data_IF_142072788323
#
_entry.id   IF_142072788323
#
_cell.length_a   1.000
_cell.length_b   1.000
_cell.length_c   1.000
_cell.angle_alpha   90.00
_cell.angle_beta   90.00
_cell.angle_gamma   90.00
#
_symmetry.space_group_name_H-M   'P 1'
#
loop_
_entity.id
_entity.type
_entity.pdbx_description
1 polymer ?
#
# COMPACT_ATOMS: atom_id res chain seq x y z
N UNK A 1 31.60 -35.39 -17.38
CA UNK A 1 32.28 -35.90 -15.82
C UNK A 1 33.60 -34.68 -15.15
N UNK A 2 33.09 -33.65 -14.69
CA UNK A 2 34.06 -32.57 -14.23
C UNK A 2 33.43 -31.94 -12.85
N UNK A 3 33.71 -32.09 -11.74
CA UNK A 3 33.27 -31.88 -10.89
C UNK A 3 33.84 -30.13 -10.34
N UNK A 4 33.37 -29.47 -10.87
CA UNK A 4 33.40 -27.98 -9.97
C UNK A 4 33.48 -27.44 -8.90
N UNK A 5 34.02 -27.82 -7.81
CA UNK A 5 34.60 -26.98 -6.15
C UNK A 5 34.61 -25.67 -6.55
N UNK A 6 33.52 -24.97 -6.17
CA UNK A 6 33.90 -23.63 -5.71
C UNK A 6 33.49 -23.53 -4.00
N UNK A 7 35.06 -22.87 -3.86
CA UNK A 7 35.55 -22.54 -2.44
C UNK A 7 34.67 -21.54 -2.05
N UNK A 8 34.11 -21.38 -0.56
CA UNK A 8 33.31 -20.26 -0.28
C UNK A 8 34.41 -19.79 0.80
N UNK A 9 34.77 -18.20 0.32
CA UNK A 9 35.62 -17.74 1.10
C UNK A 9 34.84 -16.80 2.31
N UNK A 10 34.97 -17.50 4.06
CA UNK A 10 34.07 -17.17 5.20
C UNK A 10 35.32 -15.67 5.25
N UNK A 11 34.22 -14.69 4.80
CA UNK A 11 35.04 -13.13 5.48
C UNK A 11 34.34 -12.94 7.03
N UNK A 12 34.72 -13.17 7.96
CA UNK A 12 34.68 -12.65 9.41
C UNK A 12 34.73 -11.16 9.14
N UNK A 13 34.20 -9.92 9.49
CA UNK A 13 34.39 -8.76 9.67
C UNK A 13 33.75 -8.54 11.47
N UNK A 14 35.06 -8.53 12.49
CA UNK A 14 34.53 -8.51 13.95
C UNK A 14 34.46 -6.98 13.51
N UNK A 15 33.51 -6.36 13.95
CA UNK A 15 33.13 -4.78 13.99
C UNK A 15 33.46 -4.55 15.47
N UNK A 16 34.15 -3.74 15.74
CA UNK A 16 34.79 -3.06 16.48
C UNK A 16 33.79 -1.99 17.66
N UNK A 17 33.18 -1.90 18.63
CA UNK A 17 32.85 -0.92 18.98
C UNK A 17 33.27 -0.15 19.90
N UNK A 18 33.16 1.20 19.52
CA UNK A 18 34.27 1.95 20.50
C UNK A 18 32.81 2.80 20.99
N UNK A 19 32.93 2.55 23.00
CA UNK A 19 32.76 4.09 23.73
C UNK A 19 32.43 5.16 23.52
N UNK A 20 31.13 5.96 22.82
CA UNK A 20 31.28 7.07 23.11
C UNK A 20 31.01 7.85 24.34
N UNK A 21 32.22 8.43 24.76
CA UNK A 21 32.25 9.28 26.22
C UNK A 21 31.52 10.30 25.78
N UNK A 22 30.14 10.70 26.80
CA UNK A 22 29.54 12.03 27.03
C UNK A 22 30.35 12.93 27.79
N UNK A 23 31.15 14.07 27.24
CA UNK A 23 31.57 15.25 28.13
C UNK A 23 30.21 15.58 28.35
N UNK A 24 29.69 15.93 30.35
CA UNK A 24 29.23 16.68 30.89
C UNK A 24 29.82 17.73 30.58
N UNK A 25 28.82 18.88 30.02
CA UNK A 25 28.88 20.87 30.00
C UNK A 25 28.68 21.14 31.54
N UNK A 26 29.64 22.18 32.19
CA UNK A 26 29.58 22.76 33.28
C UNK A 26 28.58 23.79 33.10
N UNK A 27 27.58 24.17 34.27
CA UNK A 27 26.67 24.48 34.46
C UNK A 27 27.09 26.09 34.29
N UNK A 28 27.08 27.11 33.27
CA UNK A 28 27.07 28.74 33.10
C UNK A 28 25.95 29.23 34.04
N UNK A 29 26.45 29.65 35.09
CA UNK A 29 24.98 30.97 35.53
C UNK A 29 24.73 32.14 35.06
N UNK A 30 23.80 31.58 34.21
CA UNK A 30 23.36 32.60 33.56
C UNK A 30 22.67 34.18 34.45
N UNK A 31 22.77 35.47 34.62
CA UNK A 31 22.19 36.58 35.68
C UNK A 31 20.98 37.10 34.65
N UNK A 32 19.71 36.37 35.84
CA UNK A 32 18.87 36.61 34.51
C UNK A 32 18.37 38.44 34.87
N UNK A 33 17.92 39.27 33.76
CA UNK A 33 17.84 40.27 33.49
C UNK A 33 16.81 40.63 34.20
N UNK A 34 16.77 41.96 35.12
CA UNK A 34 14.83 41.97 35.55
C UNK A 34 14.13 42.47 34.87
N UNK A 35 13.30 41.46 34.38
CA UNK A 35 12.30 41.65 33.65
C UNK A 35 10.71 43.19 34.32
N UNK A 36 10.79 44.14 33.57
CA UNK A 36 10.11 44.95 34.00
C UNK A 36 8.35 44.38 33.29
N UNK A 37 7.79 44.69 34.73
CA UNK A 37 6.77 44.08 34.38
C UNK A 37 5.51 44.91 34.08
N UNK A 38 5.51 45.03 32.94
CA UNK A 38 4.62 46.16 32.02
C UNK A 38 3.11 44.94 32.12
N UNK A 39 2.19 45.54 32.83
CA UNK A 39 0.92 44.85 32.99
C UNK A 39 0.22 45.09 31.34
N UNK A 40 0.14 44.16 30.62
CA UNK A 40 -0.69 44.00 29.58
C UNK A 40 -1.66 43.03 29.91
N UNK A 41 -3.00 43.66 29.51
CA UNK A 41 -4.73 43.19 29.67
C UNK A 41 -4.67 41.58 29.18
N UNK A 42 -5.32 40.84 29.89
CA UNK A 42 -5.57 39.69 29.00
C UNK A 42 -5.73 39.98 27.84
N UNK A 43 -5.74 39.40 26.71
CA UNK A 43 -6.08 39.21 25.94
C UNK A 43 -6.56 38.00 25.90
N UNK A 44 -7.76 37.81 25.57
CA UNK A 44 -8.64 36.15 25.81
C UNK A 44 -8.06 35.31 24.79
N UNK A 45 -7.44 34.42 25.62
CA UNK A 45 -7.23 33.29 25.16
C UNK A 45 -8.39 32.69 24.94
N UNK A 46 -8.12 32.14 23.51
CA UNK A 46 -8.88 31.53 22.62
C UNK A 46 -8.08 30.51 23.23
N UNK A 47 -8.27 29.57 24.02
CA UNK A 47 -7.82 28.27 24.20
C UNK A 47 -8.44 27.19 23.14
N UNK A 48 -8.01 27.28 21.94
CA UNK A 48 -8.12 25.71 20.85
C UNK A 48 -7.96 25.24 21.82
N UNK A 49 -9.14 23.99 21.78
CA UNK A 49 -8.67 22.63 22.74
C UNK A 49 -8.16 22.01 21.70
N UNK A 50 -7.00 21.43 22.31
CA UNK A 50 -6.44 20.64 21.27
C UNK A 50 -7.37 19.64 20.43
N UNK A 51 -7.23 19.25 19.29
CA UNK A 51 -7.78 18.62 18.46
C UNK A 51 -7.50 17.38 18.31
N UNK A 52 -8.07 15.96 18.63
CA UNK A 52 -7.83 15.24 18.69
C UNK A 52 -8.01 14.05 17.26
N UNK A 53 -6.57 14.23 16.79
CA UNK A 53 -6.85 13.51 15.75
C UNK A 53 -6.60 12.40 15.66
N UNK A 54 -7.56 11.08 14.84
CA UNK A 54 -7.07 9.68 14.53
C UNK A 54 -6.02 9.70 13.67
N UNK A 55 -5.52 8.26 13.57
CA UNK A 55 -4.42 7.98 12.65
C UNK A 55 -5.07 7.43 11.73
N UNK A 56 -6.14 7.45 11.33
CA UNK A 56 -6.35 6.49 10.02
C UNK A 56 -5.32 6.58 8.55
N UNK A 57 -4.92 6.09 8.07
CA UNK A 57 -4.25 5.87 6.77
C UNK A 57 -5.02 6.20 5.91
N UNK A 58 -4.84 7.16 4.53
CA UNK A 58 -4.99 7.21 3.65
C UNK A 58 -5.03 6.22 2.31
N UNK A 59 -5.81 5.43 2.28
CA UNK A 59 -5.93 4.57 0.73
C UNK A 59 -6.30 5.22 -0.60
N UNK A 60 -5.22 5.84 -1.03
CA UNK A 60 -5.76 6.55 -2.34
C UNK A 60 -5.54 5.52 -3.32
N UNK A 61 -6.47 5.64 -4.41
CA UNK A 61 -6.29 4.59 -5.59
C UNK A 61 -7.45 4.25 -5.67
N UNK A 62 -7.44 3.20 -6.67
CA UNK A 62 -8.89 2.57 -7.16
C UNK A 62 -8.73 0.96 -7.00
N UNK A 63 -9.99 0.26 -6.17
CA UNK A 63 -10.18 -1.49 -5.77
C UNK A 63 -11.51 -1.95 -6.66
N UNK A 64 -10.82 -3.00 -7.32
CA UNK A 64 -11.79 -3.59 -7.83
C UNK A 64 -11.63 -4.82 -7.12
N UNK A 65 -12.98 -5.33 -5.88
CA UNK A 65 -13.06 -6.46 -5.31
C UNK A 65 -13.51 -7.68 -6.51
N UNK A 66 -12.74 -8.50 -6.63
CA UNK A 66 -13.20 -9.43 -7.37
C UNK A 66 -13.76 -11.14 -6.51
N UNK A 67 -14.32 -11.83 -7.03
CA UNK A 67 -15.06 -12.54 -6.39
C UNK A 67 -15.65 -13.85 -7.26
N UNK A 68 -15.53 -15.05 -7.64
CA UNK A 68 -15.96 -15.88 -8.01
C UNK A 68 -16.93 -17.20 -7.50
N UNK A 69 -17.80 -18.05 -7.28
CA UNK A 69 -18.29 -19.49 -6.84
C UNK A 69 -16.79 -20.07 -6.71
N UNK A 70 -16.16 -20.68 -7.65
CA UNK A 70 -14.11 -21.21 -7.60
C UNK A 70 -13.74 -20.05 -8.50
N UNK A 71 -12.21 -20.64 -8.19
CA UNK A 71 -11.13 -20.04 -9.15
C UNK A 71 -10.57 -21.17 -10.11
N UNK A 72 -11.15 -21.63 -11.18
CA UNK A 72 -10.36 -22.99 -12.13
C UNK A 72 -9.12 -22.82 -11.55
N UNK A 73 -8.39 -24.07 -11.86
CA UNK A 73 -7.04 -24.51 -12.11
C UNK A 73 -6.35 -24.02 -13.02
N UNK A 74 -5.46 -23.22 -13.31
CA UNK A 74 -4.49 -22.79 -14.65
C UNK A 74 -3.93 -21.60 -14.58
N UNK A 75 -3.55 -21.30 -15.69
CA UNK A 75 -3.25 -19.96 -16.45
C UNK A 75 -4.49 -18.59 -16.30
N UNK A 76 -3.74 -17.51 -16.08
CA UNK A 76 -4.92 -16.27 -15.99
C UNK A 76 -4.10 -15.24 -16.27
N UNK A 77 -4.92 -14.30 -16.98
CA UNK A 77 -4.21 -12.93 -18.40
C UNK A 77 -5.75 -12.04 -17.75
N UNK A 78 -4.43 -10.85 -17.37
CA UNK A 78 -5.35 -9.85 -16.45
C UNK A 78 -5.54 -8.69 -17.84
N UNK A 79 -6.02 -8.23 -18.90
CA UNK A 79 -5.84 -7.07 -19.41
C UNK A 79 -6.50 -6.03 -18.81
N UNK A 80 -5.88 -4.80 -18.11
CA UNK A 80 -6.63 -3.63 -17.66
C UNK A 80 -6.52 -2.30 -18.74
N UNK A 81 -7.40 -1.65 -19.23
CA UNK A 81 -7.24 -0.45 -19.56
C UNK A 81 -8.03 0.66 -18.86
N UNK A 82 -7.31 1.51 -18.49
CA UNK A 82 -7.69 3.06 -17.17
C UNK A 82 -6.97 3.56 -18.01
N UNK A 83 -7.63 4.99 -18.63
CA UNK A 83 -8.19 5.29 -19.95
C UNK A 83 -7.50 5.48 -20.78
N UNK A 84 -6.38 5.83 -20.87
CA UNK A 84 -5.29 5.67 -22.14
C UNK A 84 -4.01 4.67 -21.43
N UNK A 85 -4.14 4.14 -20.59
CA UNK A 85 -2.86 3.20 -20.09
C UNK A 85 -3.40 1.81 -20.18
N UNK A 86 -2.69 0.95 -21.03
CA UNK A 86 -2.64 -0.55 -20.88
C UNK A 86 -1.78 -1.26 -19.75
N UNK A 87 -2.27 -2.09 -19.04
CA UNK A 87 -1.75 -2.64 -18.04
C UNK A 87 -2.39 -4.20 -18.37
N UNK A 88 -0.91 -5.02 -18.24
CA UNK A 88 -0.84 -6.89 -18.35
C UNK A 88 -0.25 -7.54 -16.89
N UNK A 89 -1.27 -8.20 -16.67
CA UNK A 89 -1.13 -8.98 -15.63
C UNK A 89 -1.30 -10.51 -15.77
N UNK A 90 -0.07 -11.26 -15.20
CA UNK A 90 -0.06 -12.75 -15.37
C UNK A 90 -0.08 -13.45 -14.15
N UNK A 91 -0.63 -14.63 -13.85
CA UNK A 91 -0.69 -15.34 -12.90
C UNK A 91 -0.94 -16.94 -12.98
N UNK A 92 -0.88 -17.42 -12.51
CA UNK A 92 -1.78 -18.87 -12.26
C UNK A 92 -2.04 -19.60 -10.63
N UNK A 93 -3.47 -20.08 -10.98
CA UNK A 93 -3.91 -21.15 -9.47
C UNK A 93 -3.68 -22.52 -10.06
N UNK A 94 -3.65 -23.24 -9.15
CA UNK A 94 -2.99 -22.91 -7.18
C UNK A 94 -1.72 -22.05 -7.57
N UNK A 95 -1.33 -21.09 -6.46
CA UNK A 95 -0.53 -20.71 -6.23
C UNK A 95 0.75 -21.31 -5.91
N UNK A 96 2.05 -20.80 -6.04
CA UNK A 96 3.17 -21.92 -6.17
C UNK A 96 3.53 -21.84 -4.66
N UNK A 97 4.02 -20.97 -4.03
CA UNK A 97 4.26 -20.52 -2.63
C UNK A 97 4.40 -19.84 -2.11
N UNK A 98 3.69 -19.46 -0.47
CA UNK A 98 3.39 -18.17 0.13
C UNK A 98 4.45 -17.15 0.46
N UNK A 99 4.16 -16.19 0.07
CA UNK A 99 5.18 -15.05 0.32
C UNK A 99 6.10 -14.93 -1.27
N UNK A 100 5.47 -15.82 -1.85
CA UNK A 100 6.23 -15.48 -3.63
C UNK A 100 4.89 -14.83 -4.25
N UNK A 101 5.09 -13.77 -5.16
CA UNK A 101 3.90 -13.29 -6.01
C UNK A 101 3.76 -14.08 -6.87
N UNK A 102 2.23 -14.72 -7.04
CA UNK A 102 1.74 -15.29 -7.89
C UNK A 102 2.10 -14.87 -9.75
N UNK A 103 1.63 -13.85 -8.96
CA UNK A 103 1.27 -12.59 -10.28
C UNK A 103 2.27 -11.64 -10.90
N UNK A 104 2.81 -11.60 -12.30
CA UNK A 104 3.31 -10.33 -12.39
C UNK A 104 2.81 -9.53 -12.98
N UNK A 105 3.02 -8.29 -13.10
CA UNK A 105 2.49 -6.83 -13.87
C UNK A 105 3.32 -6.44 -14.87
N UNK A 106 3.42 -5.73 -15.74
CA UNK A 106 4.04 -4.95 -16.37
C UNK A 106 4.36 -3.60 -15.89
N UNK A 107 3.35 -3.08 -14.99
CA UNK A 107 3.63 -2.07 -14.39
C UNK A 107 3.05 -1.90 -13.08
N UNK A 108 3.90 -1.54 -11.95
CA UNK A 108 3.80 -1.04 -10.36
C UNK A 108 2.64 -0.56 -10.08
N UNK A 109 2.05 0.24 -11.25
CA UNK A 109 0.64 1.06 -11.18
C UNK A 109 -0.16 0.29 -11.06
N UNK A 110 -0.38 -1.35 -11.24
CA UNK A 110 -1.82 -2.20 -10.93
C UNK A 110 -0.94 -3.43 -10.08
N UNK A 111 -1.55 -3.80 -9.04
CA UNK A 111 -1.39 -5.34 -8.60
C UNK A 111 -2.83 -5.95 -8.16
N UNK A 112 -2.43 -7.42 -8.65
CA UNK A 112 -3.72 -8.84 -8.62
C UNK A 112 -3.60 -9.09 -6.81
N UNK A 113 -4.19 -9.35 -6.15
CA UNK A 113 -4.38 -9.27 -5.08
C UNK A 113 -4.44 -10.91 -4.87
N UNK A 114 -3.40 -11.80 -4.39
CA UNK A 114 -3.74 -13.50 -4.04
C UNK A 114 -4.19 -13.45 -2.81
N UNK A 115 -5.22 -14.72 -2.43
CA UNK A 115 -5.68 -14.76 -1.06
C UNK A 115 -4.90 -16.35 -0.85
N UNK A 116 -4.84 -17.01 0.18
CA UNK A 116 -5.19 -18.36 0.48
C UNK A 116 -4.34 -19.27 -0.23
N UNK A 117 -3.47 -18.66 0.03
CA UNK A 117 -2.00 -19.69 -0.39
C UNK A 117 -1.39 -21.02 0.59
N UNK A 118 -1.60 -20.58 1.92
CA UNK A 118 -1.71 -21.61 2.70
C UNK A 118 -2.97 -22.49 2.76
N UNK A 119 -3.73 -22.46 2.37
CA UNK A 119 -5.11 -23.02 2.24
C UNK A 119 -5.25 -24.33 0.88
N UNK A 120 -5.66 -25.30 0.94
CA UNK A 120 -6.17 -26.66 -0.44
C UNK A 120 -6.23 -25.47 -1.70
N UNK A 121 -5.57 -26.09 -2.36
CA UNK A 121 -5.95 -25.34 -3.84
C UNK A 121 -6.81 -24.66 -4.59
N UNK A 122 -8.09 -25.35 -3.94
CA UNK A 122 -9.86 -25.34 -4.46
C UNK A 122 -10.09 -23.91 -3.74
N UNK A 123 -9.57 -23.71 -2.42
CA UNK A 123 -9.92 -22.82 -1.79
C UNK A 123 -9.01 -21.11 -2.58
N UNK A 124 -8.00 -21.17 -3.30
CA UNK A 124 -7.30 -20.48 -3.68
C UNK A 124 -7.94 -19.23 -4.47
N UNK A 125 -7.26 -18.03 -4.39
CA UNK A 125 -7.87 -17.16 -5.59
C UNK A 125 -7.17 -15.66 -5.61
N UNK A 126 -8.35 -15.18 -6.72
CA UNK A 126 -7.69 -13.42 -6.78
C UNK A 126 -8.62 -12.70 -6.11
N UNK A 127 -8.20 -11.97 -5.41
CA UNK A 127 -9.35 -11.03 -4.57
C UNK A 127 -9.40 -9.80 -4.61
N UNK A 128 -8.78 -8.84 -5.36
CA UNK A 128 -8.64 -7.52 -5.60
C UNK A 128 -7.95 -7.38 -6.92
N UNK A 129 -8.27 -5.89 -7.43
CA UNK A 129 -7.22 -5.64 -8.57
C UNK A 129 -7.05 -3.90 -8.06
N UNK A 130 -6.01 -3.44 -7.80
CA UNK A 130 -5.88 -1.99 -7.47
C UNK A 130 -4.80 -1.42 -8.57
N UNK A 131 -5.46 -0.36 -8.49
CA UNK A 131 -4.96 0.69 -9.43
C UNK A 131 -4.19 2.00 -7.82
N UNK A 132 -2.85 2.29 -8.23
CA UNK A 132 -2.54 3.32 -7.84
C UNK A 132 -3.18 4.38 -8.19
N UNK A 133 -3.91 5.09 -9.21
CA UNK A 133 -4.42 5.98 -9.88
C UNK A 133 -6.10 5.64 -10.16
N UNK A 134 -6.72 6.77 -9.66
CA UNK A 134 -8.04 6.82 -10.38
C UNK A 134 -8.82 6.74 -11.58
N UNK A 135 -8.90 6.13 -12.51
CA UNK A 135 -8.96 6.16 -13.88
C UNK A 135 -10.61 6.48 -13.25
N UNK A 136 -10.72 7.88 -14.77
CA UNK A 136 -12.45 7.99 -15.17
C UNK A 136 -12.84 6.82 -15.63
N UNK A 137 -12.16 6.04 -16.61
CA UNK A 137 -12.82 5.06 -17.37
C UNK A 137 -12.13 3.64 -17.37
N UNK A 138 -12.50 2.96 -17.09
CA UNK A 138 -11.69 1.67 -16.78
C UNK A 138 -12.65 -0.10 -17.45
N UNK A 139 -11.82 -0.35 -18.29
CA UNK A 139 -11.96 -1.90 -18.76
C UNK A 139 -11.60 -2.67 -17.93
N UNK A 140 -12.03 -3.84 -17.52
CA UNK A 140 -10.98 -5.25 -17.19
C UNK A 140 -11.45 -6.15 -17.74
N UNK A 141 -10.52 -6.87 -18.26
CA UNK A 141 -10.66 -7.96 -18.95
C UNK A 141 -9.60 -9.33 -18.55
N UNK A 142 -10.44 -10.47 -18.09
CA UNK A 142 -9.78 -11.61 -17.31
C UNK A 142 -10.14 -12.62 -17.82
N UNK A 143 -9.24 -13.16 -18.79
CA UNK A 143 -9.39 -14.29 -19.61
C UNK A 143 -8.26 -15.79 -18.71
N UNK A 144 -9.21 -16.67 -17.96
CA UNK A 144 -8.80 -17.64 -17.60
C UNK A 144 -8.99 -19.25 -18.33
N UNK A 145 -8.57 -20.34 -17.74
CA UNK A 145 -8.47 -21.33 -18.40
C UNK A 145 -9.92 -22.11 -18.89
N UNK A 146 -11.11 -21.36 -17.81
CA UNK A 146 -12.46 -21.83 -19.05
C UNK A 146 -13.39 -21.01 -19.38
N UNK A 147 -12.86 -19.60 -19.33
CA UNK A 147 -13.29 -18.67 -20.48
C UNK A 147 -12.61 -17.30 -20.01
N UNK A 148 -13.84 -15.98 -20.40
CA UNK A 148 -13.03 -15.05 -20.27
C UNK A 148 -14.38 -13.93 -19.73
N UNK A 149 -13.84 -13.00 -18.89
CA UNK A 149 -15.04 -11.97 -18.54
C UNK A 149 -14.10 -10.79 -18.41
N UNK A 150 -15.13 -9.35 -19.10
CA UNK A 150 -15.49 -8.11 -19.35
C UNK A 150 -15.76 -7.54 -18.52
N UNK A 151 -15.12 -6.86 -18.10
CA UNK A 151 -16.17 -5.72 -16.75
C UNK A 151 -15.40 -4.16 -17.61
N UNK A 152 -16.35 -3.00 -17.43
CA UNK A 152 -16.34 -1.84 -18.04
C UNK A 152 -17.22 -0.75 -16.85
N UNK A 153 -16.60 0.24 -16.89
CA UNK A 153 -17.24 1.06 -15.64
C UNK A 153 -16.51 2.15 -15.80
N UNK A 154 -17.50 3.25 -15.91
CA UNK A 154 -17.22 4.95 -15.65
C UNK A 154 -17.23 5.71 -14.06
N UNK A 155 -15.86 5.29 -13.71
CA UNK A 155 -15.62 5.38 -11.93
C UNK A 155 -16.13 7.02 -11.61
N UNK A 156 -16.52 7.31 -10.09
CA UNK A 156 -16.87 8.48 -9.36
C UNK A 156 -15.79 8.31 -8.22
N UNK A 157 -14.64 9.16 -8.31
CA UNK A 157 -13.70 9.24 -7.50
C UNK A 157 -14.72 9.82 -6.29
N UNK A 158 -14.20 9.07 -4.57
CA UNK A 158 -15.57 9.88 -3.00
C UNK A 158 -14.06 10.22 -2.44
N UNK A 159 -13.60 11.52 -2.18
CA UNK A 159 -13.00 12.59 -1.44
C UNK A 159 -13.59 12.46 0.21
N UNK A 160 -12.56 12.70 1.09
CA UNK A 160 -12.92 13.02 1.81
C UNK A 160 -11.75 13.37 2.88
N UNK A 161 -11.80 13.76 4.60
CA UNK A 161 -10.60 13.73 5.20
C UNK A 161 -10.51 12.40 6.35
N UNK A 162 -10.14 11.68 6.33
CA UNK A 162 -10.47 10.25 6.82
C UNK A 162 -9.92 10.75 8.58
N UNK A 163 -9.20 11.83 8.71
CA UNK A 163 -9.20 12.21 10.35
C UNK A 163 -9.60 13.56 10.64
N UNK A 164 -10.48 13.82 9.70
CA UNK A 164 -11.21 15.39 9.51
C UNK A 164 -10.48 16.58 9.23
N UNK A 165 -11.15 17.08 8.59
CA UNK A 165 -10.71 18.96 7.87
C UNK A 165 -9.94 19.27 9.16
N UNK A 166 -8.44 19.80 8.77
CA UNK A 166 -8.04 20.27 9.69
C UNK A 166 -6.88 19.24 10.33
N UNK A 167 -7.23 17.90 10.48
CA UNK A 167 -6.17 17.19 10.63
C UNK A 167 -5.22 16.62 9.98
N UNK A 168 -6.21 16.26 8.37
CA UNK A 168 -5.46 16.00 7.18
C UNK A 168 -5.43 16.91 6.26
N UNK A 169 -3.89 16.81 5.60
CA UNK A 169 -3.22 18.26 4.92
C UNK A 169 -3.96 18.35 3.12
N UNK A 170 -4.84 17.31 3.17
CA UNK A 170 -5.46 17.15 1.96
C UNK A 170 -6.49 16.12 1.63
N UNK A 171 -7.24 16.38 1.06
CA UNK A 171 -8.39 15.42 0.86
C UNK A 171 -7.85 13.54 0.83
N UNK A 172 -8.39 12.90 0.77
CA UNK A 172 -7.65 11.26 0.65
C UNK A 172 -9.04 11.21 -0.23
N UNK A 173 -8.63 10.82 -1.75
CA UNK A 173 -9.63 9.98 -2.57
C UNK A 173 -9.33 8.86 -2.76
N UNK A 174 -10.52 7.63 -3.02
CA UNK A 174 -10.74 6.56 -3.24
C UNK A 174 -11.86 6.34 -4.36
N UNK A 175 -11.53 5.17 -4.97
CA UNK A 175 -12.82 4.46 -5.71
C UNK A 175 -13.07 2.88 -5.53
N UNK A 176 -13.80 2.39 -5.80
CA UNK A 176 -14.10 1.29 -5.86
C UNK A 176 -15.38 0.40 -5.76
N UNK A 177 -14.97 -0.84 -6.64
CA UNK A 177 -16.11 -1.12 -6.91
C UNK A 177 -16.27 -3.11 -6.83
N UNK A 178 -17.45 -4.13 -6.79
CA UNK A 178 -17.12 -5.55 -7.10
C UNK A 178 -17.69 -6.29 -8.19
N UNK A 179 -16.63 -6.93 -8.70
CA UNK A 179 -16.90 -7.72 -9.87
C UNK A 179 -17.20 -9.52 -9.07
N UNK A 180 -18.21 -9.94 -9.44
CA UNK A 180 -18.91 -11.27 -9.46
C UNK A 180 -18.48 -12.01 -11.02
N UNK A 181 -17.67 -12.56 -10.59
CA UNK A 181 -16.91 -13.79 -11.62
C UNK A 181 -17.48 -14.79 -11.62
N UNK A 182 -18.59 -15.37 -13.02
CA UNK A 182 -18.90 -16.54 -13.55
C UNK A 182 -18.45 -17.02 -14.55
N UNK A 183 -17.75 -18.28 -14.24
CA UNK A 183 -16.58 -18.93 -15.12
C UNK A 183 -17.09 -20.33 -15.89
#
# INVERSE_FOLDING_TARGET
MQIRKTLFMLVMLLGLCLPVAAKAQEDGAVKRPKVIEKSIAPLGQVTSRPRACTQMWCMEGYTLNLSASAWPHGYYQFKIIADENVYNCEGQLPLPTCGMPAVTCNDKAVQIGESGCALPPDAQSFHALTLSKIPENLVVSITGPTGAVTHESKLEKKCGFPNGEGCDPRPCCSAGESLYIEW
#
